data_IF_872042788934
#
_entry.id   IF_872042788934
#
_cell.length_a   1.000
_cell.length_b   1.000
_cell.length_c   1.000
_cell.angle_alpha   90.00
_cell.angle_beta   90.00
_cell.angle_gamma   90.00
#
_symmetry.space_group_name_H-M   'P 1'
#
loop_
_entity.id
_entity.type
_entity.pdbx_description
1 polymer ?
#
# COMPACT_ATOMS: atom_id res chain seq x y z
N UNK A 1 18.84 -1.67 15.82
CA UNK A 1 18.65 -2.50 14.58
C UNK A 1 18.24 -1.58 13.60
N UNK A 2 18.21 -1.98 12.33
CA UNK A 2 18.15 -1.49 11.33
C UNK A 2 16.89 -1.70 10.06
N UNK A 3 16.75 -1.05 9.38
CA UNK A 3 15.98 -1.10 8.36
C UNK A 3 16.79 -0.66 6.61
N UNK A 4 16.91 -1.09 5.88
CA UNK A 4 17.11 -0.56 4.49
C UNK A 4 15.86 -0.99 3.45
N UNK A 5 15.67 0.30 2.61
CA UNK A 5 15.07 1.14 2.34
C UNK A 5 15.61 1.50 0.53
N UNK A 6 15.28 0.85 -0.49
CA UNK A 6 16.14 0.88 -1.15
C UNK A 6 15.35 1.71 -2.63
N UNK A 7 16.10 3.24 -2.99
CA UNK A 7 14.62 3.95 -4.16
C UNK A 7 15.44 4.03 -5.31
N UNK A 8 15.03 4.01 -6.77
CA UNK A 8 15.54 4.93 -7.81
C UNK A 8 14.96 6.20 -7.75
N UNK A 9 15.71 7.09 -8.17
CA UNK A 9 15.49 8.62 -8.58
C UNK A 9 16.24 9.19 -8.88
N UNK A 10 16.15 10.30 -9.77
CA UNK A 10 16.21 10.88 -10.55
C UNK A 10 16.72 12.07 -9.78
N UNK A 11 16.65 12.37 -9.00
CA UNK A 11 16.59 13.90 -8.01
C UNK A 11 18.17 13.92 -7.79
N UNK A 12 18.32 15.53 -7.76
CA UNK A 12 19.86 15.50 -7.12
C UNK A 12 19.57 15.92 -4.96
N UNK A 13 20.46 15.76 -4.64
CA UNK A 13 20.81 15.82 -3.61
C UNK A 13 20.07 16.82 -2.90
N UNK A 14 19.86 18.29 -3.35
CA UNK A 14 19.37 19.18 -2.85
C UNK A 14 17.77 19.40 -3.13
N UNK A 15 17.54 18.46 -4.01
CA UNK A 15 15.66 18.19 -4.65
C UNK A 15 14.97 17.40 -3.34
N UNK A 16 16.01 16.54 -3.17
CA UNK A 16 16.03 14.87 -1.94
C UNK A 16 15.74 15.67 -0.76
N UNK A 17 16.45 16.48 -0.70
CA UNK A 17 16.61 17.50 0.92
C UNK A 17 15.49 17.99 1.25
N UNK A 18 14.92 18.94 0.08
CA UNK A 18 14.14 19.61 -0.21
C UNK A 18 12.59 18.54 -0.33
N UNK A 19 12.91 17.54 -0.77
CA UNK A 19 11.74 16.80 -0.83
C UNK A 19 11.06 16.12 1.01
N UNK A 20 12.04 15.54 1.28
CA UNK A 20 12.46 15.36 2.92
C UNK A 20 12.14 16.08 4.28
N UNK A 21 12.40 17.51 3.66
CA UNK A 21 12.08 18.74 4.88
C UNK A 21 10.40 18.33 4.42
N UNK A 22 9.74 18.60 3.20
CA UNK A 22 8.38 18.27 3.22
C UNK A 22 7.72 17.23 3.78
N UNK A 23 8.16 16.29 3.74
CA UNK A 23 7.78 15.07 4.33
C UNK A 23 8.21 14.76 5.99
N UNK A 24 8.45 15.83 6.62
CA UNK A 24 9.05 15.66 7.98
C UNK A 24 9.94 14.87 8.51
N UNK A 25 10.54 14.21 7.61
CA UNK A 25 11.89 13.96 8.15
C UNK A 25 13.51 14.24 7.68
N UNK A 26 13.31 15.53 7.88
CA UNK A 26 14.83 16.08 8.45
C UNK A 26 14.71 16.24 9.14
N UNK A 27 16.05 16.62 9.85
CA UNK A 27 16.57 17.22 11.04
C UNK A 27 16.50 18.57 11.25
N UNK A 28 15.95 18.88 12.24
CA UNK A 28 15.88 20.06 12.80
C UNK A 28 17.41 20.63 13.10
N UNK A 29 18.25 19.68 13.43
CA UNK A 29 19.54 19.88 13.94
C UNK A 29 20.39 20.25 12.45
N UNK A 30 21.49 20.88 12.73
CA UNK A 30 22.44 21.23 11.43
C UNK A 30 23.10 20.03 11.01
N UNK A 31 23.52 19.27 9.90
CA UNK A 31 23.67 18.26 9.33
C UNK A 31 25.24 18.11 10.21
N UNK A 32 26.10 19.30 10.13
CA UNK A 32 27.06 19.04 10.75
C UNK A 32 27.88 19.25 12.62
N UNK A 33 26.13 19.26 13.27
CA UNK A 33 26.32 19.39 14.36
C UNK A 33 27.12 18.10 15.35
N UNK A 34 27.64 18.32 16.35
CA UNK A 34 28.22 17.11 17.48
C UNK A 34 27.30 16.13 17.19
N UNK A 35 25.89 16.46 17.67
CA UNK A 35 25.16 15.68 17.53
C UNK A 35 24.69 14.72 16.58
N UNK A 36 24.15 15.15 15.49
CA UNK A 36 23.83 14.64 13.83
C UNK A 36 25.40 13.59 13.87
N UNK A 37 26.50 14.08 13.69
CA UNK A 37 27.66 13.01 13.64
C UNK A 37 27.72 11.96 14.86
N UNK A 38 27.08 12.31 15.95
CA UNK A 38 27.38 11.09 17.30
C UNK A 38 26.45 9.95 16.58
N UNK A 39 25.10 10.26 15.84
CA UNK A 39 24.21 9.66 15.64
C UNK A 39 24.17 9.16 14.41
N UNK A 40 25.25 9.52 13.45
CA UNK A 40 25.77 9.16 12.30
C UNK A 40 26.85 7.81 12.51
N UNK A 41 27.48 7.94 13.33
CA UNK A 41 28.46 7.26 13.80
C UNK A 41 27.99 5.95 14.51
N UNK A 42 26.73 6.51 15.08
CA UNK A 42 26.21 4.96 16.07
C UNK A 42 25.65 3.85 14.42
N UNK A 43 24.75 4.86 13.63
CA UNK A 43 24.26 3.99 12.66
C UNK A 43 25.38 3.13 11.81
N UNK A 44 26.40 3.95 11.71
CA UNK A 44 27.16 3.23 10.84
C UNK A 44 28.14 2.24 11.91
N UNK A 45 28.15 2.03 13.10
CA UNK A 45 28.55 0.97 13.68
C UNK A 45 27.50 -0.34 14.02
N UNK A 46 26.47 -0.14 13.81
CA UNK A 46 25.36 -1.40 13.23
C UNK A 46 25.06 -1.72 11.63
N UNK A 47 26.24 -1.12 11.01
CA UNK A 47 26.68 -1.70 9.83
C UNK A 47 27.15 -2.56 9.57
N UNK A 48 27.41 -4.17 8.52
CA UNK A 48 28.48 -5.08 8.79
C UNK A 48 30.17 -4.38 8.52
N UNK A 49 30.74 -4.65 9.18
CA UNK A 49 31.93 -4.24 9.50
C UNK A 49 32.72 -4.41 7.66
N UNK A 50 32.14 -5.11 6.94
CA UNK A 50 32.98 -4.93 5.59
C UNK A 50 32.61 -3.88 4.80
N UNK A 51 30.93 -3.78 5.35
CA UNK A 51 30.76 -2.56 4.54
C UNK A 51 30.21 -1.38 5.15
N UNK A 52 31.19 -0.94 6.47
CA UNK A 52 31.06 0.25 7.05
C UNK A 52 31.68 1.33 6.27
N UNK A 53 33.06 1.26 5.40
CA UNK A 53 33.81 2.08 5.10
C UNK A 53 33.07 2.68 3.57
N UNK A 54 32.40 1.87 2.90
CA UNK A 54 31.58 1.85 1.47
C UNK A 54 30.69 2.89 2.13
N UNK A 55 29.60 2.25 2.78
CA UNK A 55 28.83 3.34 2.98
C UNK A 55 28.76 4.67 3.67
N UNK A 56 29.97 4.64 4.13
CA UNK A 56 30.69 5.75 5.12
C UNK A 56 30.87 7.39 3.52
N UNK A 57 31.50 6.47 2.89
CA UNK A 57 31.91 7.71 1.58
C UNK A 57 30.65 7.60 0.72
N UNK A 58 29.46 6.74 0.58
CA UNK A 58 27.84 6.95 0.19
C UNK A 58 27.13 8.08 0.59
N UNK A 59 27.56 8.41 1.76
CA UNK A 59 26.55 8.86 2.53
C UNK A 59 26.78 10.53 2.28
N UNK A 60 25.12 10.79 1.65
CA UNK A 60 25.16 11.70 1.19
C UNK A 60 24.09 12.97 2.75
N UNK A 61 23.20 12.59 3.45
CA UNK A 61 22.64 12.66 4.96
C UNK A 61 22.56 12.35 5.82
N UNK A 62 22.14 13.07 6.94
CA UNK A 62 21.45 11.98 8.15
C UNK A 62 19.76 12.52 8.25
N UNK A 63 19.01 12.35 8.48
CA UNK A 63 17.43 12.32 8.36
C UNK A 63 16.59 11.69 9.72
N UNK A 64 15.81 12.35 10.35
CA UNK A 64 15.48 12.15 11.71
C UNK A 64 13.89 12.51 10.99
N UNK A 65 12.79 11.49 12.03
CA UNK A 65 11.24 11.19 12.57
C UNK A 65 11.37 11.76 14.42
N UNK A 66 10.75 13.36 14.53
CA UNK A 66 11.17 13.70 15.66
C UNK A 66 9.57 12.66 16.25
N UNK A 67 8.02 12.19 15.31
CA UNK A 67 7.43 11.81 16.08
C UNK A 67 7.25 10.12 17.03
N UNK A 68 8.62 9.61 15.93
CA UNK A 68 8.86 8.18 15.90
C UNK A 68 10.03 7.74 16.87
N UNK A 69 10.66 8.99 16.79
CA UNK A 69 12.02 9.22 17.54
C UNK A 69 13.00 8.43 16.76
N UNK A 70 13.38 8.18 15.36
CA UNK A 70 13.93 7.32 14.41
C UNK A 70 14.63 8.03 13.99
N UNK A 71 16.09 7.90 13.57
CA UNK A 71 16.87 8.28 12.91
C UNK A 71 17.01 7.46 11.83
N UNK A 72 18.05 8.11 10.47
CA UNK A 72 18.43 7.19 9.68
C UNK A 72 19.34 8.30 8.64
N UNK A 73 20.29 7.26 8.17
CA UNK A 73 20.90 7.60 6.83
C UNK A 73 20.57 7.47 5.46
N UNK A 74 20.78 8.59 4.30
CA UNK A 74 20.90 8.59 3.53
C UNK A 74 22.05 8.33 2.43
N UNK A 75 22.34 7.32 1.66
CA UNK A 75 23.32 6.61 1.02
C UNK A 75 23.16 6.80 -0.73
N UNK A 76 23.82 7.49 -1.36
CA UNK A 76 23.43 6.87 -3.07
C UNK A 76 24.83 6.12 -3.64
N UNK A 77 24.65 4.87 -3.57
CA UNK A 77 25.81 4.29 -3.94
C UNK A 77 25.59 4.28 -5.39
N UNK A 78 24.52 4.14 -6.27
CA UNK A 78 25.31 4.74 -7.66
C UNK A 78 24.12 5.66 -8.43
N UNK A 79 24.44 6.58 -9.30
CA UNK A 79 23.63 7.46 -10.16
C UNK A 79 22.25 6.86 -9.75
N UNK A 80 21.18 7.86 -10.09
CA UNK A 80 19.65 7.10 -9.91
C UNK A 80 19.30 5.59 -8.73
N UNK A 81 19.91 5.87 -7.89
CA UNK A 81 19.89 4.52 -6.75
C UNK A 81 20.34 5.18 -5.52
N UNK A 82 19.00 5.56 -4.25
CA UNK A 82 19.42 5.58 -3.16
C UNK A 82 19.37 4.60 -2.33
N UNK A 83 19.62 4.25 -1.04
CA UNK A 83 19.59 3.38 -0.03
C UNK A 83 19.34 4.57 1.48
N UNK A 84 18.07 4.02 2.28
CA UNK A 84 17.67 4.71 3.29
C UNK A 84 17.79 4.05 4.36
N UNK A 85 18.83 3.99 5.05
CA UNK A 85 18.99 2.84 6.11
C UNK A 85 18.05 3.31 7.61
N UNK A 86 16.96 3.19 8.24
CA UNK A 86 16.72 3.50 9.12
C UNK A 86 16.85 2.87 10.58
N UNK A 87 17.19 3.57 11.84
CA UNK A 87 17.45 2.71 12.80
C UNK A 87 16.53 3.61 14.42
N UNK A 88 16.74 2.27 14.53
CA UNK A 88 15.70 2.08 15.93
C UNK A 88 16.10 1.14 16.95
N UNK A 89 16.10 0.75 18.22
CA UNK A 89 16.25 -0.27 19.04
C UNK A 89 14.81 -0.94 19.30
N UNK A 90 13.55 -0.18 19.08
CA UNK A 90 12.64 -0.91 18.58
C UNK A 90 11.53 -1.46 17.53
N UNK A 91 11.86 -2.85 17.51
CA UNK A 91 11.84 -3.25 15.83
C UNK A 91 9.71 -2.92 15.69
N UNK A 92 9.19 -2.72 16.75
CA UNK A 92 7.74 -2.51 16.27
C UNK A 92 7.43 -0.85 16.00
N UNK A 93 8.70 0.25 16.74
CA UNK A 93 8.90 1.32 16.24
C UNK A 93 9.20 1.29 14.87
N UNK A 94 10.69 0.52 14.21
CA UNK A 94 11.44 0.50 13.29
C UNK A 94 10.16 0.23 11.97
N UNK A 95 9.17 -0.52 12.34
CA UNK A 95 8.09 -0.69 11.11
C UNK A 95 7.43 -0.34 11.07
N UNK A 96 6.88 1.08 11.92
CA UNK A 96 6.06 1.90 11.80
C UNK A 96 6.47 3.58 11.41
N UNK A 97 7.98 3.57 11.49
CA UNK A 97 8.45 4.18 10.79
C UNK A 97 9.23 4.23 9.55
N UNK A 98 9.20 2.69 8.79
CA UNK A 98 9.27 2.59 7.69
C UNK A 98 8.12 2.36 6.49
N UNK A 99 6.69 2.14 7.56
CA UNK A 99 5.33 2.42 6.96
C UNK A 99 5.10 3.58 6.65
N UNK A 100 5.65 4.67 7.93
CA UNK A 100 5.69 6.08 7.59
C UNK A 100 6.17 7.15 6.57
N UNK A 101 7.33 6.41 6.50
CA UNK A 101 8.51 6.82 5.55
C UNK A 101 7.83 6.39 4.01
N UNK A 102 7.70 5.27 3.89
CA UNK A 102 7.09 5.14 2.49
C UNK A 102 5.51 5.78 2.23
N UNK A 103 5.03 5.41 2.81
CA UNK A 103 3.80 6.47 2.62
C UNK A 103 3.96 7.93 2.62
N UNK A 104 4.97 8.66 3.46
CA UNK A 104 5.15 10.05 3.22
C UNK A 104 5.52 10.45 1.94
N UNK A 105 6.45 9.08 1.15
CA UNK A 105 7.24 9.46 0.28
C UNK A 105 6.48 9.43 -1.12
N UNK A 106 5.61 8.37 -0.96
CA UNK A 106 4.82 7.59 -2.47
C UNK A 106 3.59 9.03 -2.14
N UNK A 107 2.92 9.95 -0.81
CA UNK A 107 2.18 10.58 -1.00
C UNK A 107 2.98 12.23 -1.52
N UNK A 108 3.98 12.40 -2.01
CA UNK A 108 4.72 13.60 -1.90
C UNK A 108 5.24 14.01 -2.79
N UNK A 109 6.50 12.62 -3.31
CA UNK A 109 7.45 12.46 -3.64
C UNK A 109 6.92 11.33 -4.88
N UNK A 110 6.32 10.86 -4.74
CA UNK A 110 5.89 9.46 -5.56
C UNK A 110 4.40 10.01 -6.68
N UNK A 111 4.01 10.49 -6.27
CA UNK A 111 2.32 11.07 -7.41
C UNK A 111 3.06 12.08 -8.44
N UNK A 112 3.27 12.31 -9.20
CA UNK A 112 4.04 13.03 -10.65
C UNK A 112 2.63 14.45 -10.26
N UNK A 113 3.86 15.20 -9.74
CA UNK A 113 2.82 16.85 -9.78
C UNK A 113 2.83 17.33 -11.40
N UNK A 114 1.91 18.03 -11.00
CA UNK A 114 1.36 18.72 -12.51
C UNK A 114 2.59 19.31 -13.38
N UNK A 115 3.46 19.19 -13.12
CA UNK A 115 4.93 19.80 -13.34
C UNK A 115 5.92 19.21 -14.06
N UNK A 116 5.67 17.09 -13.76
CA UNK A 116 6.53 16.08 -14.19
C UNK A 116 7.59 16.62 -13.44
N UNK A 117 7.75 16.52 -11.88
CA UNK A 117 9.45 16.48 -11.16
C UNK A 117 8.63 15.92 -9.76
N UNK A 118 9.53 15.20 -9.71
CA UNK A 118 9.84 13.73 -8.40
C UNK A 118 9.04 12.59 -8.78
N UNK A 119 9.91 11.72 -8.71
CA UNK A 119 10.63 10.11 -9.10
C UNK A 119 11.13 9.74 -7.81
N UNK A 120 10.65 9.27 -7.12
CA UNK A 120 11.55 8.37 -6.13
C UNK A 120 10.47 6.92 -5.42
N UNK A 121 10.81 6.28 -6.80
CA UNK A 121 10.20 4.83 -6.83
C UNK A 121 10.83 3.79 -5.70
N UNK A 122 9.73 2.81 -5.18
CA UNK A 122 10.30 2.12 -4.49
C UNK A 122 10.98 0.92 -4.53
N UNK A 123 12.11 0.22 -4.59
CA UNK A 123 11.92 -0.84 -4.81
C UNK A 123 10.92 -2.02 -3.91
N UNK A 124 10.59 -2.73 -4.23
CA UNK A 124 9.69 -3.80 -3.77
C UNK A 124 9.81 -4.46 -2.27
N UNK A 125 11.15 -4.64 -1.89
CA UNK A 125 11.81 -5.25 -0.66
C UNK A 125 12.34 -4.18 0.02
N UNK A 126 11.83 -4.93 1.35
CA UNK A 126 12.77 -3.92 2.62
C UNK A 126 12.87 -4.80 3.29
N UNK A 127 13.91 -4.63 4.36
CA UNK A 127 14.73 -5.34 5.07
C UNK A 127 14.96 -4.59 6.23
N UNK A 128 14.94 -5.72 7.66
CA UNK A 128 15.25 -5.30 8.49
C UNK A 128 15.91 -6.27 9.08
N UNK A 129 17.37 -5.74 9.53
CA UNK A 129 18.81 -6.17 9.85
C UNK A 129 18.71 -6.47 11.41
N UNK A 130 19.20 -6.94 12.42
CA UNK A 130 20.17 -7.03 13.76
C UNK A 130 21.11 -6.37 13.19
N UNK A 131 21.34 -5.57 14.72
CA UNK A 131 22.95 -5.46 14.68
C UNK A 131 24.27 -5.86 14.27
N UNK A 132 25.26 -5.47 13.24
CA UNK A 132 26.25 -5.61 12.42
C UNK A 132 26.26 -7.04 11.61
N UNK A 133 24.94 -7.40 11.66
CA UNK A 133 24.48 -8.70 10.44
C UNK A 133 24.15 -8.15 8.68
N UNK A 134 24.65 -8.87 8.26
CA UNK A 134 23.87 -8.91 6.63
C UNK A 134 22.27 -9.80 6.51
N UNK A 135 22.16 -10.49 7.47
CA UNK A 135 21.06 -11.38 6.98
C UNK A 135 19.76 -10.21 8.00
N UNK A 136 18.83 -10.57 6.80
CA UNK A 136 17.89 -9.70 7.51
C UNK A 136 16.77 -10.87 8.46
N UNK A 137 16.32 -10.09 9.57
CA UNK A 137 15.20 -10.83 10.56
C UNK A 137 13.86 -10.46 10.02
N UNK A 138 13.37 -10.02 9.40
CA UNK A 138 12.46 -10.26 8.63
C UNK A 138 12.20 -8.52 7.18
N UNK A 139 11.45 -9.58 6.63
CA UNK A 139 10.61 -8.48 5.20
C UNK A 139 10.15 -7.88 5.28
N UNK A 140 9.53 -7.19 4.51
CA UNK A 140 8.71 -6.29 3.88
C UNK A 140 8.54 -6.24 2.21
N UNK A 141 7.26 -6.00 2.49
CA UNK A 141 7.14 -6.03 0.60
C UNK A 141 6.16 -4.42 0.60
N UNK A 142 7.17 -3.69 0.10
CA UNK A 142 6.36 -2.28 -0.33
C UNK A 142 5.30 -2.67 -1.19
N UNK A 143 3.89 -1.71 -1.07
CA UNK A 143 3.21 -1.99 -2.17
C UNK A 143 2.86 -0.89 -2.92
N UNK A 144 3.49 -0.80 -4.17
CA UNK A 144 3.09 -0.09 -4.79
C UNK A 144 1.81 0.05 -5.74
N UNK A 145 1.19 1.23 -5.83
CA UNK A 145 -0.18 1.12 -6.26
C UNK A 145 -0.83 0.90 -6.79
N UNK A 146 -0.57 -0.62 -7.48
CA UNK A 146 -1.19 -1.60 -8.44
C UNK A 146 -2.20 -2.50 -7.09
N UNK A 147 -3.15 -2.18 -6.53
CA UNK A 147 -3.66 -2.34 -5.42
C UNK A 147 -4.94 -2.95 -6.23
N UNK A 148 -5.74 -2.47 -6.92
CA UNK A 148 -7.18 -3.02 -7.23
C UNK A 148 -6.72 -4.06 -7.95
N UNK A 149 -5.71 -4.21 -8.84
CA UNK A 149 -5.96 -5.57 -9.74
C UNK A 149 -5.40 -6.66 -8.84
N UNK A 150 -4.39 -6.40 -8.44
CA UNK A 150 -3.93 -7.65 -7.22
C UNK A 150 -4.80 -8.05 -6.23
N UNK A 151 -5.67 -6.80 -5.49
CA UNK A 151 -6.78 -7.55 -4.43
C UNK A 151 -7.88 -8.37 -5.57
N UNK A 152 -7.98 -8.35 -6.78
CA UNK A 152 -9.10 -8.73 -7.58
C UNK A 152 -8.93 -10.18 -7.78
N UNK A 153 -7.36 -10.14 -8.16
CA UNK A 153 -6.60 -11.39 -8.71
C UNK A 153 -6.82 -12.31 -6.73
N UNK A 154 -5.93 -12.01 -5.76
CA UNK A 154 -6.21 -12.95 -4.80
C UNK A 154 -7.73 -13.21 -4.45
N UNK A 155 -8.48 -12.50 -4.35
CA UNK A 155 -9.95 -12.38 -4.28
C UNK A 155 -10.71 -12.97 -5.68
N UNK A 156 -10.14 -13.68 -6.48
CA UNK A 156 -10.79 -14.44 -7.70
C UNK A 156 -11.92 -14.93 -7.86
N UNK A 157 -12.01 -16.01 -6.70
CA UNK A 157 -13.22 -16.67 -6.07
C UNK A 157 -14.57 -15.50 -5.74
N UNK A 158 -14.19 -15.27 -4.77
CA UNK A 158 -15.23 -14.10 -4.40
C UNK A 158 -15.51 -13.15 -5.59
N UNK A 159 -14.90 -12.28 -5.91
CA UNK A 159 -15.27 -11.99 -7.46
C UNK A 159 -16.27 -12.70 -8.43
N UNK A 160 -16.06 -13.65 -8.74
CA UNK A 160 -16.54 -14.81 -9.62
C UNK A 160 -17.81 -14.82 -8.71
N UNK A 161 -18.03 -14.84 -7.77
CA UNK A 161 -19.32 -15.30 -6.85
C UNK A 161 -19.71 -14.49 -6.96
N UNK A 162 -19.47 -13.32 -7.00
CA UNK A 162 -20.50 -11.75 -7.00
C UNK A 162 -20.93 -10.94 -8.34
N UNK A 163 -19.84 -11.61 -9.57
CA UNK A 163 -20.42 -11.67 -10.87
C UNK A 163 -21.81 -12.05 -11.46
N UNK A 164 -21.31 -13.96 -11.12
CA UNK A 164 -22.87 -14.48 -11.02
C UNK A 164 -23.68 -13.91 -10.47
N UNK A 165 -23.76 -13.53 -8.95
CA UNK A 165 -24.89 -12.80 -8.40
C UNK A 165 -25.26 -11.92 -9.14
N UNK A 166 -24.63 -11.04 -9.64
CA UNK A 166 -25.11 -9.78 -10.40
C UNK A 166 -25.83 -10.10 -11.53
N UNK A 167 -25.19 -11.57 -12.90
CA UNK A 167 -25.50 -11.91 -13.87
C UNK A 167 -27.14 -12.67 -13.60
N UNK A 168 -26.99 -12.75 -12.29
CA UNK A 168 -28.53 -13.99 -12.19
C UNK A 168 -29.61 -13.08 -11.48
N UNK A 169 -28.83 -11.62 -10.96
CA UNK A 169 -29.82 -10.72 -10.44
C UNK A 169 -30.51 -10.01 -11.90
N UNK A 170 -29.62 -9.66 -13.00
CA UNK A 170 -30.09 -8.83 -13.90
C UNK A 170 -30.91 -9.76 -15.01
N UNK A 171 -30.55 -10.94 -14.90
CA UNK A 171 -31.75 -12.15 -15.49
C UNK A 171 -32.68 -12.32 -14.90
N UNK A 172 -33.19 -12.37 -13.70
CA UNK A 172 -33.64 -12.59 -12.83
C UNK A 172 -35.22 -11.08 -12.81
N UNK A 173 -34.18 -9.47 -13.25
CA UNK A 173 -34.66 -8.76 -13.16
C UNK A 173 -35.57 -8.38 -14.73
N UNK A 174 -34.90 -8.90 -15.86
CA UNK A 174 -35.30 -9.44 -17.17
C UNK A 174 -36.36 -9.80 -17.35
N UNK A 175 -36.74 -11.11 -16.56
CA UNK A 175 -37.96 -11.82 -16.83
C UNK A 175 -39.03 -11.53 -15.91
N UNK A 176 -38.65 -10.80 -15.27
CA UNK A 176 -40.11 -10.21 -13.93
C UNK A 176 -40.36 -8.69 -14.27
N UNK A 177 -39.86 -7.91 -15.34
CA UNK A 177 -40.56 -6.72 -16.09
C UNK A 177 -42.02 -7.05 -16.71
N UNK A 178 -42.42 -6.02 -16.04
CA UNK A 178 -44.37 -6.10 -16.32
C UNK A 178 -44.37 -6.84 -17.87
N UNK A 179 -44.12 -6.34 -19.21
CA UNK A 179 -44.39 -6.43 -20.26
C UNK A 179 -43.90 -8.14 -20.57
N UNK A 180 -43.18 -8.99 -19.85
CA UNK A 180 -42.57 -10.00 -19.89
C UNK A 180 -43.55 -10.86 -18.99
N UNK A 181 -44.47 -10.12 -17.62
CA UNK A 181 -44.74 -10.85 -16.69
C UNK A 181 -46.73 -10.94 -17.20
N UNK A 182 -46.56 -10.04 -17.16
CA UNK A 182 -48.28 -9.91 -18.32
C UNK A 182 -49.25 -10.94 -18.71
N UNK A 183 -48.39 -11.16 -19.93
CA UNK A 183 -48.77 -12.57 -20.28
C UNK A 183 -49.21 -13.96 -20.08
N UNK A 184 -48.29 -13.90 -18.54
CA UNK A 184 -48.53 -15.35 -17.74
C UNK A 184 -49.63 -14.83 -16.74
N UNK A 185 -50.10 -13.84 -16.60
CA UNK A 185 -51.30 -13.28 -15.65
C UNK A 185 -52.74 -13.24 -16.36
N UNK A 186 -52.73 -13.07 -17.68
CA UNK A 186 -53.80 -13.31 -18.51
C UNK A 186 -54.30 -14.69 -18.94
N UNK A 187 -53.25 -15.75 -18.37
CA UNK A 187 -53.55 -17.23 -18.96
C UNK A 187 -54.69 -17.68 -17.98
N UNK A 188 -55.09 -18.79 -18.33
CA UNK A 188 -55.96 -19.96 -17.61
C UNK A 188 -55.97 -19.53 -16.09
N UNK A 189 -56.99 -19.43 -14.65
CA UNK A 189 -56.38 -19.19 -13.40
C UNK A 189 -55.08 -20.14 -12.42
N UNK A 190 -55.88 -21.51 -13.35
CA UNK A 190 -53.98 -21.98 -12.34
C UNK A 190 -52.85 -21.36 -13.18
N UNK A 191 -53.07 -21.50 -14.71
CA UNK A 191 -51.75 -20.70 -14.68
C UNK A 191 -51.12 -19.28 -14.10
N UNK A 192 -51.99 -18.65 -13.72
CA UNK A 192 -51.94 -17.49 -13.56
C UNK A 192 -51.55 -17.31 -11.86
N UNK A 193 -52.24 -18.58 -11.05
CA UNK A 193 -51.38 -18.46 -9.76
C UNK A 193 -50.41 -19.08 -9.75
N UNK A 194 -50.08 -20.50 -10.53
CA UNK A 194 -48.48 -21.17 -10.57
C UNK A 194 -47.81 -19.48 -11.17
N UNK A 195 -47.98 -18.84 -11.59
CA UNK A 195 -47.29 -17.76 -12.40
C UNK A 195 -46.89 -16.50 -10.91
N UNK A 196 -48.05 -16.36 -10.60
CA UNK A 196 -47.53 -15.95 -8.75
C UNK A 196 -46.54 -15.97 -8.37
N UNK A 197 -46.46 -17.49 -7.87
CA UNK A 197 -45.84 -18.17 -6.90
C UNK A 197 -44.27 -18.20 -7.51
N UNK A 198 -44.50 -18.70 -8.80
CA UNK A 198 -42.81 -18.44 -9.43
C UNK A 198 -42.53 -17.19 -9.64
N UNK A 199 -43.05 -15.89 -10.37
CA UNK A 199 -42.48 -14.63 -10.32
C UNK A 199 -41.92 -13.81 -9.08
N UNK A 200 -42.98 -14.72 -7.38
CA UNK A 200 -43.04 -14.48 -6.17
C UNK A 200 -41.61 -15.07 -5.40
N UNK A 201 -41.35 -16.01 -5.90
CA UNK A 201 -39.75 -16.82 -5.71
C UNK A 201 -38.52 -16.50 -6.51
N UNK A 202 -38.99 -16.07 -7.41
CA UNK A 202 -37.91 -15.10 -8.73
C UNK A 202 -37.36 -14.15 -7.87
N UNK A 203 -38.63 -13.37 -7.70
CA UNK A 203 -37.92 -11.72 -7.02
C UNK A 203 -37.13 -11.74 -5.51
N UNK A 204 -37.73 -12.99 -4.84
CA UNK A 204 -36.88 -13.34 -3.36
C UNK A 204 -35.29 -13.34 -3.82
N UNK A 205 -35.19 -14.45 -4.89
CA UNK A 205 -33.65 -15.01 -5.30
C UNK A 205 -33.07 -13.58 -5.91
N UNK A 206 -33.68 -12.61 -6.26
CA UNK A 206 -32.87 -11.24 -7.07
C UNK A 206 -32.62 -10.55 -5.73
N UNK A 207 -33.69 -10.46 -4.95
CA UNK A 207 -33.05 -9.32 -4.07
C UNK A 207 -31.80 -9.81 -3.41
N UNK A 208 -32.05 -11.31 -2.77
CA UNK A 208 -30.95 -11.58 -2.11
C UNK A 208 -29.51 -11.86 -3.35
N UNK A 209 -29.59 -11.86 -4.03
CA UNK A 209 -28.71 -11.91 -5.21
C UNK A 209 -28.07 -10.04 -5.21
N UNK A 210 -28.94 -9.29 -5.42
CA UNK A 210 -28.72 -8.06 -5.44
C UNK A 210 -27.97 -7.63 -4.20
N UNK A 211 -28.94 -8.32 -2.87
CA UNK A 211 -28.09 -7.87 -1.73
C UNK A 211 -26.60 -8.16 -1.65
N UNK A 212 -26.11 -9.50 -1.68
CA UNK A 212 -25.04 -10.24 -2.29
C UNK A 212 -23.93 -9.55 -2.62
N UNK A 213 -24.34 -8.94 -4.47
CA UNK A 213 -23.31 -8.50 -5.03
C UNK A 213 -22.96 -7.20 -4.03
N UNK A 214 -23.91 -6.00 -3.49
CA UNK A 214 -23.96 -5.07 -2.71
C UNK A 214 -22.84 -5.00 -1.55
N UNK A 215 -23.17 -6.16 -0.64
CA UNK A 215 -22.37 -6.38 0.25
C UNK A 215 -20.82 -6.96 -0.64
N UNK A 216 -20.55 -7.45 -1.53
CA UNK A 216 -19.20 -7.28 -2.22
C UNK A 216 -18.63 -6.71 -2.46
N UNK A 217 -19.41 -5.36 -2.94
CA UNK A 217 -19.21 -4.07 -3.44
C UNK A 217 -18.61 -3.10 -2.84
N UNK A 218 -19.66 -3.62 -1.07
CA UNK A 218 -18.98 -2.19 -0.06
C UNK A 218 -18.00 -3.18 1.06
N UNK A 219 -18.20 -4.56 0.88
CA UNK A 219 -16.32 -5.21 1.65
C UNK A 219 -15.18 -4.59 0.79
N UNK A 220 -15.00 -4.70 -0.37
CA UNK A 220 -14.08 -4.18 -1.69
C UNK A 220 -14.04 -2.75 -1.33
N UNK A 221 -15.06 -2.08 -1.50
CA UNK A 221 -14.68 -0.31 -1.09
C UNK A 221 -14.06 -0.58 0.19
N UNK A 222 -14.46 -0.59 1.41
CA UNK A 222 -14.07 -0.59 2.88
C UNK A 222 -12.75 -1.11 2.96
N UNK A 223 -12.15 -2.31 2.37
CA UNK A 223 -10.77 -3.09 1.94
C UNK A 223 -9.96 -1.94 1.34
N UNK A 224 -10.74 -1.63 -0.05
CA UNK A 224 -9.79 -0.69 -0.92
C UNK A 224 -9.23 0.64 -0.18
N UNK A 225 -10.38 1.45 1.15
CA UNK A 225 -10.27 2.19 1.59
C UNK A 225 -9.20 2.14 2.67
N UNK A 226 -9.30 0.55 3.67
CA UNK A 226 -8.43 0.39 4.38
C UNK A 226 -6.91 0.11 3.40
N UNK A 227 -6.60 -0.61 2.60
CA UNK A 227 -5.49 -0.72 2.11
C UNK A 227 -4.76 0.49 1.84
N UNK A 228 -5.50 1.91 1.49
CA UNK A 228 -4.83 2.67 0.62
C UNK A 228 -4.85 3.94 2.06
N UNK A 229 -5.61 3.47 3.22
CA UNK A 229 -4.92 4.53 4.28
C UNK A 229 -3.99 3.32 5.28
N UNK A 230 -3.89 2.27 5.23
CA UNK A 230 -3.21 1.29 6.39
C UNK A 230 -2.23 0.47 6.04
N UNK A 231 -1.78 0.04 4.84
CA UNK A 231 -0.87 -0.86 4.52
C UNK A 231 0.01 -0.52 3.25
N UNK A 232 0.77 -0.12 3.61
CA UNK A 232 1.77 0.30 2.82
C UNK A 232 2.75 -0.63 2.67
N UNK A 233 3.71 -1.47 3.70
CA UNK A 233 3.99 -2.45 3.72
C UNK A 233 3.66 -3.58 4.14
N UNK A 234 3.84 -4.57 3.20
CA UNK A 234 3.43 -6.18 4.19
C UNK A 234 4.49 -6.98 4.53
N UNK A 235 4.67 -7.49 6.14
CA UNK A 235 5.67 -7.56 6.64
C UNK A 235 5.35 -9.28 5.99
N UNK A 236 6.43 -10.02 5.93
CA UNK A 236 6.39 -11.22 6.00
C UNK A 236 7.02 -12.18 7.24
#
# INVERSE_FOLDING_TARGET
>A
MRAIIICTTDLTPDELQAGLSRIGWWSDLPQDSPAVAERRKMILSEVASQDQNEVAEMLWFTIHNATLNTWGIVESPSTGRITVRLQNDDIAILKRACEDFVRSVQRTLGEPDRRGIDRLDFLPELQILPPRTAKATLRGEILTETRLHNLIEERRVEYRTARSALILALVIFAVTIPPVEQPFYKASETTAAWARWGFGILERVGTAAITTFTMFCFDIVQRLRHLKENTVVRWL
#
